data_IF_143790836409
#
_entry.id   IF_143790836409
#
_cell.length_a   1.000
_cell.length_b   1.000
_cell.length_c   1.000
_cell.angle_alpha   90.00
_cell.angle_beta   90.00
_cell.angle_gamma   90.00
#
_symmetry.space_group_name_H-M   'P 1'
#
loop_
_entity.id
_entity.type
_entity.pdbx_description
1 polymer ?
#
# COMPACT_ATOMS: atom_id res chain seq x y z
N UNK A 1 -13.40 17.54 12.16
CA UNK A 1 -12.30 18.28 11.83
C UNK A 1 -12.55 19.11 11.29
N UNK A 2 -12.82 18.38 9.57
CA UNK A 2 -12.35 18.82 7.97
C UNK A 2 -12.95 20.65 8.17
N UNK A 3 -14.22 20.89 8.83
CA UNK A 3 -15.00 21.98 8.81
C UNK A 3 -14.41 22.89 9.48
N UNK A 4 -13.62 22.88 10.28
CA UNK A 4 -13.01 23.86 11.00
C UNK A 4 -11.64 24.18 10.37
N UNK A 5 -11.19 23.30 9.43
CA UNK A 5 -9.89 23.75 9.04
C UNK A 5 -10.26 24.60 7.91
N UNK A 6 -11.08 24.00 6.67
CA UNK A 6 -11.46 24.90 5.03
C UNK A 6 -11.35 25.91 5.41
N UNK A 7 -11.88 26.63 6.18
CA UNK A 7 -12.12 28.51 6.62
C UNK A 7 -11.01 28.58 7.18
N UNK A 8 -9.56 28.17 7.49
CA UNK A 8 -8.33 28.75 7.56
C UNK A 8 -7.60 28.61 6.31
N UNK A 9 -7.19 30.34 6.07
CA UNK A 9 -5.72 30.29 5.00
C UNK A 9 -4.36 29.80 5.38
N UNK A 10 -4.22 28.94 5.38
CA UNK A 10 -2.67 28.40 5.91
C UNK A 10 -1.25 28.89 4.99
N UNK A 11 -0.37 29.27 5.59
CA UNK A 11 0.95 29.11 4.37
C UNK A 11 1.28 28.36 4.23
N UNK A 12 1.33 27.19 4.92
CA UNK A 12 2.06 25.81 4.94
C UNK A 12 0.99 24.58 5.00
N UNK A 13 0.63 23.85 4.13
CA UNK A 13 0.13 22.61 4.69
C UNK A 13 0.73 21.40 4.57
N UNK A 14 1.82 20.63 5.25
CA UNK A 14 2.58 19.71 5.29
C UNK A 14 1.71 18.02 5.47
N UNK A 15 2.16 16.84 4.77
CA UNK A 15 1.08 16.04 4.92
C UNK A 15 2.88 15.04 4.99
N UNK A 16 2.68 14.45 5.86
CA UNK A 16 3.26 13.77 6.41
C UNK A 16 2.85 12.12 6.33
N UNK A 17 3.41 11.19 5.91
CA UNK A 17 3.59 9.47 5.54
C UNK A 17 2.14 10.00 4.57
N UNK A 18 2.72 10.95 3.47
CA UNK A 18 1.98 11.00 2.33
C UNK A 18 0.95 10.31 1.23
N UNK A 19 1.68 8.84 1.63
CA UNK A 19 1.14 7.63 1.16
C UNK A 19 -0.41 7.65 1.71
N UNK A 20 -0.72 7.97 2.63
CA UNK A 20 -1.89 7.89 2.96
C UNK A 20 -2.83 8.52 2.39
N UNK A 21 -2.82 8.97 1.35
CA UNK A 21 -3.24 10.04 0.52
C UNK A 21 -3.45 9.20 -1.46
N UNK A 22 -2.57 8.05 -0.85
CA UNK A 22 -3.08 7.55 -2.56
C UNK A 22 -3.66 7.23 -3.25
N UNK A 23 -4.98 7.43 -3.03
CA UNK A 23 -6.51 6.86 -3.32
C UNK A 23 -6.70 8.38 -3.54
N UNK A 24 -6.91 8.87 -5.11
CA UNK A 24 -7.76 10.08 -4.70
C UNK A 24 -9.33 10.10 -4.77
N UNK A 25 -10.16 8.78 -4.73
CA UNK A 25 -11.22 9.13 -4.34
C UNK A 25 -11.55 8.46 -2.80
N UNK A 26 -10.47 8.54 -2.04
CA UNK A 26 -10.96 8.16 -0.21
C UNK A 26 -10.87 9.29 0.05
N UNK A 27 -11.85 9.30 1.14
CA UNK A 27 -12.18 10.71 2.25
C UNK A 27 -10.98 11.10 2.73
N UNK A 28 -10.44 10.60 2.86
CA UNK A 28 -8.66 11.27 3.32
C UNK A 28 -8.11 12.48 2.58
N UNK A 29 -8.13 11.86 1.27
CA UNK A 29 -7.77 12.53 0.05
C UNK A 29 -8.02 14.18 -0.37
N UNK A 30 -9.53 13.40 -0.18
CA UNK A 30 -10.49 14.53 -0.49
C UNK A 30 -10.15 15.66 0.49
N UNK A 31 -10.47 15.19 1.98
CA UNK A 31 -10.47 16.34 3.05
C UNK A 31 -9.31 17.00 2.65
N UNK A 32 -7.77 16.21 2.06
CA UNK A 32 -6.63 16.84 2.59
C UNK A 32 -7.07 18.24 1.47
N UNK A 33 -7.25 17.29 0.36
CA UNK A 33 -7.28 18.67 -1.28
C UNK A 33 -8.41 19.74 -0.95
N UNK A 34 -9.30 19.69 -0.12
CA UNK A 34 -10.09 21.07 0.42
C UNK A 34 -9.39 22.12 1.67
N UNK A 35 -8.00 21.41 2.11
CA UNK A 35 -6.96 22.83 2.56
C UNK A 35 -6.66 23.80 2.08
N UNK A 36 -7.16 25.00 2.12
CA UNK A 36 -6.36 26.38 1.67
C UNK A 36 -5.08 26.78 1.69
N UNK A 37 -4.05 26.35 1.50
CA UNK A 37 -2.85 26.63 1.72
C UNK A 37 -1.82 27.60 0.36
N UNK A 38 -1.15 28.50 0.42
CA UNK A 38 -0.35 29.19 -0.70
C UNK A 38 0.91 28.38 -1.17
N UNK A 39 1.29 27.16 0.01
CA UNK A 39 2.27 26.12 0.22
C UNK A 39 1.79 24.84 0.46
N UNK A 40 2.49 23.68 -0.48
CA UNK A 40 2.46 22.28 0.08
C UNK A 40 3.01 21.31 -0.02
N UNK A 41 3.43 20.20 1.20
CA UNK A 41 4.46 19.53 1.04
C UNK A 41 3.89 18.14 1.37
N UNK A 42 4.48 17.35 0.94
CA UNK A 42 4.62 15.84 0.92
C UNK A 42 5.54 14.77 1.31
N UNK A 43 5.33 14.53 2.34
CA UNK A 43 6.72 13.85 2.89
C UNK A 43 6.03 12.24 2.86
N UNK A 44 7.34 11.16 2.56
CA UNK A 44 7.52 10.11 2.89
C UNK A 44 8.17 9.50 2.50
N UNK A 45 8.42 8.26 3.88
CA UNK A 45 9.47 7.38 3.82
C UNK A 45 9.29 6.03 3.19
N UNK A 46 8.48 6.02 2.09
CA UNK A 46 7.84 4.96 1.17
C UNK A 46 8.17 5.73 0.05
N UNK A 47 9.35 4.71 -0.88
CA UNK A 47 9.13 4.94 -1.78
C UNK A 47 8.44 4.39 -3.03
N UNK A 48 7.77 5.56 -3.72
CA UNK A 48 6.64 5.21 -5.03
C UNK A 48 7.07 3.96 -5.35
N UNK A 49 6.08 2.94 -5.14
CA UNK A 49 6.90 2.26 -5.56
C UNK A 49 5.74 1.01 -6.40
N UNK A 50 4.67 1.43 -6.15
CA UNK A 50 3.38 0.26 -6.94
C UNK A 50 2.16 0.76 -8.06
N UNK A 51 2.09 1.86 -7.93
CA UNK A 51 1.26 1.91 -8.97
C UNK A 51 1.30 3.74 -9.40
N UNK A 52 0.97 4.03 -10.26
CA UNK A 52 1.40 5.25 -11.22
C UNK A 52 0.49 5.99 -10.68
N UNK A 53 -0.66 5.49 -10.24
CA UNK A 53 -1.91 6.43 -9.76
C UNK A 53 -1.68 7.15 -8.55
N UNK A 54 -0.77 6.27 -7.38
CA UNK A 54 -0.37 6.73 -5.99
C UNK A 54 0.55 8.22 -6.45
N UNK A 55 1.57 8.68 -7.61
CA UNK A 55 1.98 9.69 -7.79
C UNK A 55 1.04 10.57 -8.29
N UNK A 56 -0.30 10.14 -9.22
CA UNK A 56 -1.46 11.28 -9.29
C UNK A 56 -1.93 11.94 -8.12
N UNK A 57 -2.42 10.69 -7.49
CA UNK A 57 -3.05 12.09 -6.17
C UNK A 57 -2.08 12.63 -5.30
N UNK A 58 -0.90 12.40 -4.99
CA UNK A 58 0.47 13.43 -3.76
C UNK A 58 0.15 14.90 -5.20
N UNK A 59 0.51 14.32 -6.36
CA UNK A 59 0.79 15.64 -7.42
C UNK A 59 -0.65 16.50 -7.42
N UNK A 60 -1.70 15.82 -7.38
CA UNK A 60 -2.69 16.68 -7.67
C UNK A 60 -2.97 17.83 -6.02
N UNK A 61 -2.46 16.97 -5.09
CA UNK A 61 -2.44 17.35 -3.78
C UNK A 61 -1.63 18.67 -3.95
N UNK A 62 -0.51 18.15 -4.31
CA UNK A 62 0.69 19.69 -4.26
C UNK A 62 0.67 20.71 -5.37
N UNK A 63 0.24 19.94 -6.83
CA UNK A 63 -0.21 21.12 -7.65
C UNK A 63 -1.32 20.80 -8.50
N UNK A 64 -2.43 20.98 -7.90
CA UNK A 64 -3.85 20.89 -8.72
C UNK A 64 -4.32 20.81 -9.94
N UNK A 65 -4.27 20.19 -11.00
CA UNK A 65 -4.42 20.22 -12.51
C UNK A 65 -3.28 20.24 -13.16
N UNK A 66 -1.39 20.06 -12.73
CA UNK A 66 -0.81 20.15 -13.10
C UNK A 66 -0.97 18.85 -13.97
N UNK A 67 -1.21 17.37 -13.59
CA UNK A 67 -1.25 15.73 -13.95
C UNK A 67 -2.46 16.00 -14.98
N UNK A 68 -3.37 17.16 -15.30
CA UNK A 68 -4.50 17.00 -15.90
C UNK A 68 -5.66 16.28 -15.54
N UNK A 69 -6.59 15.66 -15.81
CA UNK A 69 -7.65 15.41 -15.16
C UNK A 69 -7.09 13.64 -14.76
N UNK A 70 -8.10 13.31 -13.89
CA UNK A 70 -8.01 11.81 -13.64
C UNK A 70 -7.58 10.99 -14.75
N UNK A 71 -8.91 10.80 -15.93
CA UNK A 71 -9.15 10.19 -16.70
C UNK A 71 -7.58 10.33 -17.44
N UNK A 72 -7.27 11.76 -18.32
CA UNK A 72 -6.56 11.83 -18.75
C UNK A 72 -4.97 11.25 -18.41
N UNK A 73 -4.76 11.35 -17.48
CA UNK A 73 -3.46 11.00 -16.62
C UNK A 73 -3.49 9.10 -16.53
N UNK A 74 -4.74 9.03 -16.59
CA UNK A 74 -5.26 7.16 -16.46
C UNK A 74 -4.41 6.52 -18.22
N UNK A 75 -5.01 7.62 -19.41
CA UNK A 75 -4.65 7.01 -20.69
C UNK A 75 -3.22 7.14 -20.86
N UNK A 76 -2.83 8.54 -20.53
CA UNK A 76 -1.50 8.83 -20.84
C UNK A 76 -0.82 8.18 -20.44
N UNK A 77 -0.74 7.98 -19.04
CA UNK A 77 0.44 7.77 -18.33
C UNK A 77 0.18 6.31 -17.89
N UNK A 78 -1.24 5.92 -17.05
CA UNK A 78 -1.27 4.69 -15.85
C UNK A 78 -1.10 3.24 -16.15
N UNK A 79 -2.19 3.58 -17.22
CA UNK A 79 -2.47 2.26 -18.15
C UNK A 79 -0.99 2.00 -18.91
N UNK A 80 -0.71 3.00 -20.19
CA UNK A 80 0.87 2.36 -20.58
C UNK A 80 1.80 1.94 -19.91
N UNK A 81 2.15 2.80 -18.54
CA UNK A 81 3.10 2.16 -17.83
C UNK A 81 2.96 1.11 -17.31
N UNK A 82 1.80 1.32 -16.18
CA UNK A 82 1.20 0.15 -14.96
C UNK A 82 1.12 -1.37 -16.11
N UNK A 83 0.67 -1.13 -17.26
CA UNK A 83 -0.04 -2.57 -17.82
C UNK A 83 0.38 -2.99 -19.20
N UNK A 84 1.23 -2.11 -19.45
CA UNK A 84 2.25 -2.33 -21.13
C UNK A 84 3.65 -1.92 -20.69
N UNK A 85 4.08 -1.63 -19.83
CA UNK A 85 5.32 -1.12 -19.41
C UNK A 85 6.45 -0.15 -20.48
N UNK A 86 5.38 0.46 -21.04
CA UNK A 86 6.11 1.78 -21.62
C UNK A 86 6.91 2.27 -21.30
N UNK A 87 8.26 2.23 -21.65
CA UNK A 87 9.39 2.95 -20.39
C UNK A 87 9.41 4.39 -21.78
N UNK A 88 9.10 5.11 -22.92
CA UNK A 88 9.26 6.66 -23.20
C UNK A 88 7.91 7.06 -22.64
N UNK A 89 6.83 6.53 -21.69
CA UNK A 89 5.86 7.22 -21.36
C UNK A 89 5.76 7.50 -19.94
N UNK A 90 6.72 6.55 -19.23
CA UNK A 90 7.95 6.46 -17.86
C UNK A 90 8.58 7.93 -17.92
N UNK A 91 9.47 7.73 -18.81
CA UNK A 91 10.75 8.55 -18.92
C UNK A 91 10.49 10.03 -19.13
N UNK A 92 8.79 9.97 -20.00
CA UNK A 92 8.53 11.53 -19.81
C UNK A 92 7.79 11.66 -18.48
N UNK A 93 6.57 11.32 -18.06
CA UNK A 93 6.13 11.44 -16.29
C UNK A 93 7.35 12.02 -15.84
N UNK A 94 8.65 10.89 -15.60
CA UNK A 94 9.38 11.51 -14.97
C UNK A 94 10.30 12.48 -14.99
N UNK A 95 10.27 13.20 -16.56
CA UNK A 95 10.82 14.18 -16.68
C UNK A 95 10.05 15.51 -16.07
N UNK A 96 8.30 15.22 -16.01
CA UNK A 96 7.73 16.56 -15.60
C UNK A 96 7.91 16.38 -14.10
N UNK A 97 7.90 15.15 -13.32
CA UNK A 97 7.65 15.14 -11.88
C UNK A 97 9.34 15.81 -11.17
N UNK A 98 10.01 15.63 -12.42
CA UNK A 98 11.72 15.73 -11.66
C UNK A 98 11.93 17.05 -10.41
N UNK A 99 11.42 18.11 -11.12
CA UNK A 99 11.85 19.36 -10.44
C UNK A 99 10.36 19.25 -9.19
N UNK A 100 10.27 18.54 -8.79
CA UNK A 100 9.29 18.65 -7.76
C UNK A 100 9.32 17.69 -6.79
N UNK A 101 9.80 16.56 -6.97
CA UNK A 101 10.71 15.72 -6.42
C UNK A 101 12.02 15.45 -5.85
N UNK A 102 12.18 15.40 -4.28
CA UNK A 102 13.52 15.48 -4.11
C UNK A 102 13.56 14.21 -3.19
N UNK A 103 14.68 13.32 -3.53
CA UNK A 103 14.88 12.31 -2.94
C UNK A 103 16.20 11.60 -2.56
N UNK A 104 16.27 11.72 -1.36
CA UNK A 104 17.78 11.05 -0.37
C UNK A 104 17.72 9.72 -0.48
N UNK A 105 18.72 9.17 -0.42
CA UNK A 105 18.96 7.68 0.35
C UNK A 105 19.40 8.42 2.00
N UNK A 106 19.89 7.12 2.62
CA UNK A 106 20.77 7.13 3.83
C UNK A 106 22.25 7.22 4.00
N UNK A 107 22.17 6.18 2.59
CA UNK A 107 23.85 6.29 2.51
C UNK A 107 24.40 7.37 1.44
N UNK A 108 23.15 7.94 0.83
CA UNK A 108 23.76 9.07 0.47
C UNK A 108 23.97 10.49 1.09
N UNK A 109 23.89 10.70 2.53
CA UNK A 109 23.65 12.11 2.93
C UNK A 109 24.12 11.29 4.63
N UNK A 110 24.13 10.27 5.15
CA UNK A 110 24.34 10.06 6.08
C UNK A 110 25.95 8.77 6.22
N UNK A 111 26.69 9.28 5.70
CA UNK A 111 28.12 8.61 5.18
C UNK A 111 28.63 8.45 7.03
N UNK A 112 28.62 9.07 7.90
CA UNK A 112 28.79 8.19 9.10
C UNK A 112 28.49 6.63 9.69
N UNK A 113 27.26 6.88 9.10
CA UNK A 113 26.10 5.58 9.77
C UNK A 113 26.92 4.39 9.46
N UNK A 114 27.30 3.32 10.16
CA UNK A 114 27.39 1.71 10.28
C UNK A 114 26.91 1.09 8.52
N UNK A 115 27.40 0.15 8.20
CA UNK A 115 26.70 -0.77 7.42
C UNK A 115 25.93 -0.93 8.07
N UNK A 116 24.28 -1.39 7.34
CA UNK A 116 23.41 -2.49 7.77
C UNK A 116 23.66 -3.43 8.02
N UNK A 117 23.32 -4.15 8.90
CA UNK A 117 23.23 -5.17 9.70
C UNK A 117 22.40 -6.30 9.27
N UNK A 118 21.89 -7.22 8.91
CA UNK A 118 20.65 -8.02 8.42
C UNK A 118 21.03 -9.34 8.96
N UNK A 119 20.52 -9.62 10.14
CA UNK A 119 20.22 -11.20 10.35
C UNK A 119 18.97 -11.55 10.28
N UNK A 120 18.77 -13.18 9.39
CA UNK A 120 17.66 -14.09 9.44
C UNK A 120 17.54 -14.59 10.95
N UNK A 121 16.75 -14.59 11.87
CA UNK A 121 16.76 -15.88 13.08
C UNK A 121 15.23 -16.68 12.30
N UNK A 122 15.38 -17.87 12.20
CA UNK A 122 14.45 -19.06 12.19
C UNK A 122 14.24 -19.20 13.77
N UNK A 123 12.72 -19.26 13.45
CA UNK A 123 12.03 -20.08 14.62
C UNK A 123 11.29 -21.30 13.74
N UNK A 124 11.01 -22.31 14.86
CA UNK A 124 10.59 -23.55 14.70
C UNK A 124 9.52 -22.95 15.74
N UNK A 125 8.65 -23.69 15.10
CA UNK A 125 7.01 -24.06 15.71
C UNK A 125 7.08 -25.08 16.75
N UNK A 126 6.47 -24.70 17.90
CA UNK A 126 6.36 -26.11 19.08
C UNK A 126 5.20 -26.85 18.34
N UNK A 127 5.70 -28.61 19.08
CA UNK A 127 4.31 -29.59 18.18
C UNK A 127 3.25 -28.99 18.10
N UNK A 128 2.67 -28.56 19.07
CA UNK A 128 1.34 -28.10 19.07
C UNK A 128 0.70 -26.96 18.41
N UNK A 129 1.33 -26.04 17.94
CA UNK A 129 1.37 -25.09 17.03
C UNK A 129 1.51 -25.51 15.95
N UNK A 130 2.44 -26.47 15.09
CA UNK A 130 2.53 -27.11 14.53
C UNK A 130 1.27 -28.03 13.49
N UNK A 131 0.65 -28.71 14.44
CA UNK A 131 -0.60 -29.28 14.34
C UNK A 131 -1.70 -28.31 14.11
N UNK A 132 -1.88 -27.67 15.47
CA UNK A 132 -2.70 -26.70 14.85
C UNK A 132 -2.59 -26.08 13.19
N UNK A 133 -1.09 -25.49 12.96
CA UNK A 133 -1.23 -25.09 11.75
C UNK A 133 -1.18 -25.83 10.31
N UNK A 134 -0.75 -27.33 10.67
CA UNK A 134 -0.93 -28.47 9.26
C UNK A 134 -2.63 -28.69 9.11
N UNK A 135 -3.17 -28.75 10.50
CA UNK A 135 -4.75 -29.13 10.61
C UNK A 135 -5.04 -27.79 9.95
N UNK A 136 -5.21 -26.55 9.56
CA UNK A 136 -5.64 -25.28 9.26
C UNK A 136 -5.44 -25.04 7.88
N UNK A 137 -4.47 -25.33 7.47
CA UNK A 137 -3.60 -25.52 5.81
C UNK A 137 -4.32 -26.24 5.37
N UNK A 138 -4.25 -27.61 5.83
CA UNK A 138 -5.25 -28.50 5.06
C UNK A 138 -6.45 -28.43 4.51
N UNK A 139 -7.19 -27.93 5.91
CA UNK A 139 -8.67 -27.62 5.71
C UNK A 139 -8.67 -26.43 4.63
N UNK A 140 -7.84 -25.01 4.93
CA UNK A 140 -8.17 -24.06 3.87
C UNK A 140 -7.69 -24.56 2.76
N UNK A 141 -6.45 -25.28 2.23
CA UNK A 141 -6.31 -25.30 0.36
C UNK A 141 -7.46 -26.28 0.39
N UNK A 142 -8.14 -26.77 0.75
CA UNK A 142 -9.40 -28.04 0.38
C UNK A 142 -10.28 -26.94 0.16
N UNK A 143 -10.65 -26.23 1.07
CA UNK A 143 -12.03 -24.84 0.78
C UNK A 143 -11.38 -23.86 -0.59
N UNK A 144 -10.40 -23.48 -0.70
CA UNK A 144 -9.60 -23.04 -2.16
C UNK A 144 -9.53 -23.53 -2.98
N UNK A 145 -9.10 -24.79 -3.36
CA UNK A 145 -9.37 -25.97 -4.31
C UNK A 145 -11.18 -26.08 -4.62
N UNK A 146 -11.75 -25.86 -3.93
CA UNK A 146 -13.13 -26.31 -4.00
C UNK A 146 -14.16 -24.49 -4.69
N UNK A 147 -13.39 -24.17 -4.39
CA UNK A 147 -13.99 -22.33 -4.65
C UNK A 147 -13.62 -21.85 -5.67
N UNK A 148 -11.96 -22.46 -5.98
CA UNK A 148 -11.74 -22.13 -7.38
C UNK A 148 -12.21 -22.77 -8.26
N UNK A 149 -12.46 -23.96 -8.33
CA UNK A 149 -13.15 -24.93 -9.49
C UNK A 149 -14.98 -24.25 -9.61
N UNK A 150 -15.53 -23.93 -8.35
CA UNK A 150 -16.77 -23.68 -8.26
C UNK A 150 -16.65 -22.10 -9.05
N UNK A 151 -15.87 -21.22 -8.84
CA UNK A 151 -16.34 -19.65 -9.27
C UNK A 151 -14.84 -19.00 -9.50
N UNK A 152 -14.14 -19.79 -9.82
CA UNK A 152 -13.01 -18.83 -10.53
C UNK A 152 -11.87 -18.45 -9.76
N UNK A 153 -10.55 -17.89 -10.09
CA UNK A 153 -9.60 -17.58 -9.02
C UNK A 153 -9.78 -15.96 -8.67
N UNK A 154 -10.70 -15.49 -9.49
CA UNK A 154 -10.73 -13.79 -9.28
C UNK A 154 -12.02 -13.81 -8.07
N UNK A 155 -12.44 -14.89 -8.08
CA UNK A 155 -13.75 -14.52 -6.82
C UNK A 155 -12.93 -15.38 -5.67
N UNK A 156 -12.20 -16.22 -5.79
CA UNK A 156 -11.22 -16.87 -5.10
C UNK A 156 -10.42 -15.57 -3.80
N UNK A 157 -9.97 -15.07 -4.13
CA UNK A 157 -9.14 -14.00 -4.14
C UNK A 157 -9.04 -13.40 -2.34
N UNK A 158 -10.30 -13.25 -2.09
CA UNK A 158 -10.52 -12.83 -1.06
C UNK A 158 -10.23 -13.51 0.32
N UNK A 159 -11.18 -15.08 -0.52
CA UNK A 159 -11.05 -16.29 0.59
C UNK A 159 -9.36 -16.77 0.74
N UNK A 160 -8.46 -16.94 -0.48
CA UNK A 160 -6.95 -17.15 0.03
C UNK A 160 -6.43 -15.99 0.61
N UNK A 161 -6.74 -15.00 0.94
CA UNK A 161 -6.14 -13.83 1.53
C UNK A 161 -6.47 -13.88 3.10
N UNK A 162 -7.81 -13.88 3.51
CA UNK A 162 -7.97 -14.67 4.82
C UNK A 162 -7.22 -15.82 5.23
N UNK A 163 -7.60 -17.14 4.67
CA UNK A 163 -6.20 -18.17 5.01
C UNK A 163 -5.19 -17.82 4.76
N UNK A 164 -4.76 -16.97 4.08
CA UNK A 164 -3.06 -16.75 4.74
C UNK A 164 -2.58 -15.80 5.85
N UNK A 165 -4.12 -14.94 6.27
CA UNK A 165 -3.94 -14.18 7.44
C UNK A 165 -4.15 -14.96 8.48
N UNK A 166 -5.22 -15.76 8.71
CA UNK A 166 -5.41 -16.77 9.70
C UNK A 166 -4.02 -17.87 10.04
N UNK A 167 -3.24 -18.21 8.75
CA UNK A 167 -2.07 -18.96 9.23
C UNK A 167 -1.11 -18.32 9.70
N UNK A 168 -0.48 -16.66 9.58
CA UNK A 168 0.26 -15.75 9.96
C UNK A 168 -0.33 -15.53 11.58
N UNK A 169 -1.08 -15.75 11.45
CA UNK A 169 -1.99 -15.29 13.01
C UNK A 169 -2.15 -16.54 13.91
N UNK A 170 -1.80 -18.08 13.52
CA UNK A 170 -1.36 -19.53 13.83
C UNK A 170 0.26 -19.25 14.43
N UNK A 171 0.93 -18.46 13.28
CA UNK A 171 2.33 -18.58 13.42
C UNK A 171 2.73 -17.34 14.38
N UNK A 172 1.81 -16.47 14.67
CA UNK A 172 2.28 -15.22 15.63
C UNK A 172 1.80 -15.73 17.23
N UNK A 173 0.68 -16.59 17.53
CA UNK A 173 -0.38 -17.13 18.61
C UNK A 173 -1.04 -17.93 17.95
N UNK A 174 -1.49 -19.20 18.41
CA UNK A 174 -2.85 -20.03 18.10
C UNK A 174 -4.12 -19.00 19.49
N UNK A 175 -3.68 -18.34 20.15
CA UNK A 175 -4.10 -17.72 21.20
C UNK A 175 -5.27 -17.28 20.59
N UNK A 176 -4.60 -16.31 19.34
CA UNK A 176 -5.12 -15.19 18.85
C UNK A 176 -6.41 -15.48 17.92
N UNK A 177 -6.58 -16.81 17.26
CA UNK A 177 -7.75 -17.78 16.48
C UNK A 177 -8.97 -17.08 17.83
N UNK A 178 -10.16 -16.65 17.52
CA UNK A 178 -11.19 -16.69 18.05
C UNK A 178 -12.05 -18.12 18.20
N UNK A 179 -12.35 -18.39 19.17
CA UNK A 179 -12.80 -20.11 19.45
C UNK A 179 -13.64 -20.49 18.64
N UNK A 180 -14.68 -19.92 17.69
CA UNK A 180 -15.26 -20.01 16.15
C UNK A 180 -14.42 -20.63 15.68
N UNK A 181 -13.21 -20.28 14.88
CA UNK A 181 -11.76 -20.56 14.66
C UNK A 181 -11.26 -21.67 15.04
N UNK A 182 -11.42 -22.28 16.45
CA UNK A 182 -10.58 -23.64 16.96
C UNK A 182 -11.55 -24.62 16.24
N UNK A 183 -10.60 -25.52 15.33
CA UNK A 183 -10.90 -26.79 14.54
C UNK A 183 -11.99 -27.58 16.22
N UNK A 184 -12.96 -27.72 15.65
CA UNK A 184 -13.90 -28.68 16.68
C UNK A 184 -12.86 -29.91 16.27
N UNK A 185 -11.97 -30.90 17.01
CA UNK A 185 -11.53 -32.23 16.94
C UNK A 185 -12.86 -33.39 16.81
N UNK A 186 -12.87 -33.90 15.64
CA UNK A 186 -13.67 -34.95 15.31
C UNK A 186 -13.01 -36.19 15.01
#
# INVERSE_FOLDING_TARGET
>A
DIKMLVDIDFDYVVLDESQAIKNPASKVTKAASLLKAKHRLCMSGTPLQNNTFDIYAQMNFLNPGMLGSMEFFRQEFAIPIDKFGEQDRKDHLRKILFPFILRRTKEQVAKDLPDKTETILWCEMEDEQRKIYDAYRNDFRDKILGTIESQGVQKSQLTILQGLMKLRQICDSPAILNEQDKFENH
#
